data_IF_574903291093
#
_entry.id   IF_574903291093
#
_cell.length_a   1.000
_cell.length_b   1.000
_cell.length_c   1.000
_cell.angle_alpha   90.00
_cell.angle_beta   90.00
_cell.angle_gamma   90.00
#
_symmetry.space_group_name_H-M   'P 1'
#
loop_
_entity.id
_entity.type
_entity.pdbx_description
1 polymer ?
#
# COMPACT_ATOMS: atom_id res chain seq x y z
N UNK A 1 32.33 17.14 22.09
CA UNK A 1 31.00 17.20 21.00
C UNK A 1 30.03 16.81 21.09
N UNK A 2 28.79 16.86 21.84
CA UNK A 2 28.05 15.90 22.15
C UNK A 2 26.92 15.84 20.65
N UNK A 3 26.87 14.51 20.31
CA UNK A 3 26.40 13.84 18.91
C UNK A 3 24.66 14.63 19.19
N UNK A 4 24.04 15.47 18.19
CA UNK A 4 22.85 15.51 18.37
C UNK A 4 21.83 14.74 18.06
N UNK A 5 20.55 15.36 19.18
CA UNK A 5 19.49 14.24 19.71
C UNK A 5 18.91 14.02 18.31
N UNK A 6 18.48 12.61 17.93
CA UNK A 6 17.89 12.05 17.37
C UNK A 6 16.33 12.21 17.36
N UNK A 7 15.73 13.37 16.70
CA UNK A 7 14.03 13.23 17.01
C UNK A 7 13.72 11.97 16.17
N UNK A 8 12.61 11.11 16.93
CA UNK A 8 12.27 9.69 16.86
C UNK A 8 11.20 9.78 16.06
N UNK A 9 11.69 8.65 15.37
CA UNK A 9 10.73 8.71 13.96
C UNK A 9 9.06 8.34 14.06
N UNK A 10 8.50 8.18 15.28
CA UNK A 10 7.62 7.81 16.13
C UNK A 10 6.97 9.56 15.59
N UNK A 11 7.57 10.54 16.19
CA UNK A 11 7.01 11.91 16.15
C UNK A 11 7.68 12.58 15.00
N UNK A 12 8.41 12.54 13.79
CA UNK A 12 8.26 12.54 12.62
C UNK A 12 6.94 11.83 11.80
N UNK A 13 6.86 10.58 11.54
CA UNK A 13 5.56 10.10 11.47
C UNK A 13 4.42 10.52 11.97
N UNK A 14 3.99 10.92 13.43
CA UNK A 14 3.46 11.62 14.07
C UNK A 14 3.28 13.52 13.65
N UNK A 15 4.43 13.75 13.41
CA UNK A 15 4.40 15.31 12.89
C UNK A 15 3.56 15.49 11.64
N UNK A 16 4.11 14.91 10.64
CA UNK A 16 3.83 15.01 9.16
C UNK A 16 2.25 14.19 9.17
N UNK A 17 1.90 13.96 10.40
CA UNK A 17 0.63 13.04 10.38
C UNK A 17 -0.33 14.54 11.22
N UNK A 18 0.49 15.45 12.63
CA UNK A 18 -0.34 16.47 12.99
C UNK A 18 -0.50 17.40 12.02
N UNK A 19 0.47 17.67 11.07
CA UNK A 19 0.25 19.22 10.58
C UNK A 19 -1.08 18.98 9.75
N UNK A 20 -1.02 17.26 9.34
CA UNK A 20 -2.30 17.18 8.49
C UNK A 20 -3.82 17.40 9.42
N UNK A 21 -3.63 17.25 10.80
CA UNK A 21 -4.49 17.61 11.51
C UNK A 21 -5.57 19.16 12.03
N UNK A 22 -3.98 19.94 11.46
CA UNK A 22 -4.36 21.62 11.11
C UNK A 22 -4.63 21.87 9.82
N UNK A 23 -4.55 20.94 8.86
CA UNK A 23 -5.04 21.42 7.57
C UNK A 23 -6.64 20.87 6.85
N UNK A 24 -7.53 20.99 7.48
CA UNK A 24 -8.70 20.95 7.16
C UNK A 24 -8.91 21.27 5.77
N UNK A 25 -8.70 20.71 4.51
CA UNK A 25 -8.89 20.96 3.29
C UNK A 25 -9.70 22.23 3.04
N UNK A 26 -9.65 23.18 2.50
CA UNK A 26 -10.41 24.48 2.07
C UNK A 26 -10.12 24.28 0.90
N UNK A 27 -10.32 23.68 -0.10
CA UNK A 27 -10.13 23.90 -1.39
C UNK A 27 -10.99 24.67 -2.04
N UNK A 28 -10.09 25.84 -2.46
CA UNK A 28 -10.75 26.81 -3.02
C UNK A 28 -10.05 28.20 -3.22
N UNK A 29 -8.98 28.52 -3.25
CA UNK A 29 -9.13 29.95 -4.13
C UNK A 29 -7.79 29.78 -4.76
N UNK A 30 -7.94 30.16 -6.16
CA UNK A 30 -6.83 30.46 -6.96
C UNK A 30 -5.33 31.54 -6.02
N UNK A 31 -3.79 30.94 -5.62
CA UNK A 31 -3.09 32.01 -4.82
C UNK A 31 -2.23 32.33 -6.46
N UNK A 32 -2.52 33.62 -6.51
CA UNK A 32 -0.73 34.00 -7.56
C UNK A 32 -0.05 33.58 -7.37
N UNK A 33 0.76 32.87 -8.36
CA UNK A 33 2.09 32.00 -8.18
C UNK A 33 3.19 33.06 -8.30
N UNK A 34 3.51 33.68 -6.99
CA UNK A 34 5.27 34.27 -6.97
C UNK A 34 5.94 33.25 -7.82
N UNK A 35 7.20 33.67 -7.84
CA UNK A 35 7.99 33.06 -8.13
C UNK A 35 8.61 32.30 -7.06
N UNK A 36 8.68 30.45 -6.82
CA UNK A 36 8.67 29.97 -6.07
C UNK A 36 10.03 29.38 -6.62
N UNK A 37 10.95 30.04 -5.39
CA UNK A 37 12.28 29.15 -5.77
C UNK A 37 12.30 27.97 -5.86
N UNK A 38 12.50 26.54 -6.92
CA UNK A 38 12.47 25.36 -6.59
C UNK A 38 13.08 25.42 -5.88
N UNK A 39 13.23 24.23 -4.50
CA UNK A 39 14.83 23.94 -4.13
C UNK A 39 15.04 23.04 -4.39
N UNK A 40 16.50 23.05 -4.60
CA UNK A 40 17.39 22.22 -5.18
C UNK A 40 17.17 20.79 -5.06
N UNK A 41 16.12 20.32 -3.99
CA UNK A 41 15.28 18.95 -3.67
C UNK A 41 14.36 18.65 -4.73
N UNK A 42 13.50 19.68 -5.08
CA UNK A 42 12.74 18.98 -5.97
C UNK A 42 13.55 18.28 -7.68
N UNK A 43 14.92 18.49 -7.96
CA UNK A 43 15.09 18.41 -8.86
C UNK A 43 15.36 16.51 -9.38
N UNK A 44 15.08 16.01 -8.36
CA UNK A 44 14.91 14.67 -7.98
C UNK A 44 14.25 13.83 -7.83
N UNK A 45 12.73 14.76 -7.48
CA UNK A 45 11.46 14.27 -6.84
C UNK A 45 10.55 14.03 -8.24
N UNK A 46 10.46 12.56 -8.18
CA UNK A 46 9.71 11.65 -8.97
C UNK A 46 8.13 12.36 -9.43
N UNK A 47 7.83 13.03 -10.42
CA UNK A 47 6.49 13.60 -11.01
C UNK A 47 5.86 12.36 -9.94
N UNK A 48 4.22 12.94 -9.40
CA UNK A 48 3.13 12.20 -9.58
C UNK A 48 2.16 12.42 -10.89
N UNK A 49 1.98 10.92 -10.95
CA UNK A 49 1.25 10.52 -11.85
C UNK A 49 -0.27 9.94 -11.50
N UNK A 50 -1.21 10.80 -12.89
CA UNK A 50 -2.24 10.79 -12.38
C UNK A 50 -2.55 8.87 -11.86
N UNK A 51 -3.97 9.10 -10.85
CA UNK A 51 -4.29 7.47 -10.44
C UNK A 51 -3.21 6.67 -9.78
N UNK A 52 -1.74 7.42 -9.58
CA UNK A 52 -0.92 6.56 -9.01
C UNK A 52 -0.87 6.71 -7.50
N UNK A 53 -1.01 6.25 -6.27
CA UNK A 53 -1.03 6.42 -4.91
C UNK A 53 0.68 5.58 -4.43
N UNK A 54 0.52 5.74 -3.58
CA UNK A 54 1.84 4.87 -2.35
C UNK A 54 0.70 4.62 -0.86
N UNK A 55 0.53 3.59 -0.37
CA UNK A 55 0.43 3.04 0.94
C UNK A 55 1.32 2.82 2.03
N UNK A 56 2.13 3.61 2.76
CA UNK A 56 2.93 3.31 3.71
C UNK A 56 2.50 2.59 4.57
N UNK A 57 2.92 1.40 5.23
CA UNK A 57 2.81 0.65 6.30
C UNK A 57 3.72 0.59 7.24
N UNK A 58 3.46 1.32 8.64
CA UNK A 58 4.45 1.06 9.52
C UNK A 58 3.77 -0.17 10.57
N UNK A 59 4.44 -1.47 10.63
CA UNK A 59 3.95 -2.65 11.99
C UNK A 59 4.79 -2.04 13.17
N UNK A 60 4.15 -1.75 13.96
CA UNK A 60 4.64 -2.06 15.36
C UNK A 60 5.88 -2.42 16.04
N UNK A 61 6.88 -2.50 16.40
CA UNK A 61 7.75 -3.10 17.13
C UNK A 61 7.45 -4.28 18.38
N UNK A 62 6.21 -3.29 18.95
CA UNK A 62 5.06 -3.95 19.88
C UNK A 62 4.54 -5.44 19.90
N UNK A 63 3.94 -5.50 18.56
CA UNK A 63 3.37 -6.47 17.96
C UNK A 63 4.12 -7.20 17.07
N UNK A 64 5.53 -7.48 16.88
CA UNK A 64 6.36 -8.38 16.60
C UNK A 64 6.22 -9.80 17.47
N UNK A 65 6.08 -9.27 19.02
CA UNK A 65 6.16 -10.48 19.65
C UNK A 65 4.98 -11.55 19.34
N UNK A 66 3.94 -10.90 19.33
CA UNK A 66 2.53 -11.45 18.96
C UNK A 66 2.76 -12.12 17.55
N UNK A 67 2.40 -11.30 16.31
CA UNK A 67 2.80 -11.93 15.40
C UNK A 67 4.03 -13.30 15.29
N UNK A 68 4.87 -12.93 16.02
CA UNK A 68 5.98 -13.95 16.17
C UNK A 68 5.92 -15.31 16.51
N UNK A 69 4.78 -15.40 17.41
CA UNK A 69 4.28 -16.22 18.52
C UNK A 69 3.12 -16.94 17.53
N UNK A 70 2.09 -16.00 16.70
CA UNK A 70 1.19 -16.95 15.68
C UNK A 70 2.18 -16.92 14.38
N UNK A 71 2.48 -16.80 13.82
CA UNK A 71 3.47 -17.33 12.84
C UNK A 71 4.11 -18.46 12.90
N UNK A 72 4.80 -18.92 14.06
CA UNK A 72 5.51 -19.88 14.75
C UNK A 72 4.33 -20.95 15.25
N UNK A 73 3.35 -20.79 15.51
CA UNK A 73 2.07 -21.50 15.65
C UNK A 73 1.15 -22.24 14.65
N UNK A 74 1.19 -21.16 13.65
CA UNK A 74 1.18 -21.75 12.20
C UNK A 74 1.97 -22.61 11.77
N UNK A 75 3.07 -22.85 11.54
CA UNK A 75 4.32 -23.07 10.98
C UNK A 75 4.64 -24.60 11.48
N UNK A 76 4.38 -24.66 12.99
CA UNK A 76 4.32 -26.19 14.12
C UNK A 76 2.94 -26.65 13.72
N UNK A 77 2.08 -25.54 13.00
CA UNK A 77 0.71 -26.66 13.08
C UNK A 77 0.95 -27.49 11.43
N UNK A 78 1.49 -26.76 10.60
CA UNK A 78 1.36 -27.41 9.47
C UNK A 78 2.64 -28.65 9.45
N UNK A 79 3.61 -28.63 10.26
CA UNK A 79 4.80 -29.55 10.46
C UNK A 79 4.49 -30.41 11.06
N UNK A 80 4.17 -30.66 12.44
CA UNK A 80 3.88 -31.28 13.63
C UNK A 80 2.58 -31.50 13.72
N UNK A 81 1.42 -31.25 13.32
CA UNK A 81 -0.10 -31.62 13.73
C UNK A 81 -0.83 -30.61 14.77
N UNK A 82 -1.20 -31.22 15.46
CA UNK A 82 -1.99 -30.77 16.28
C UNK A 82 -1.02 -30.46 17.47
N UNK A 83 -0.23 -31.78 17.77
CA UNK A 83 0.91 -31.68 18.73
C UNK A 83 1.73 -30.85 18.72
N UNK A 84 2.21 -30.62 17.67
CA UNK A 84 3.38 -29.46 17.80
C UNK A 84 2.99 -27.77 18.47
N UNK A 85 1.67 -28.08 18.87
CA UNK A 85 0.82 -26.73 18.73
C UNK A 85 1.40 -26.16 20.63
N UNK A 86 1.71 -27.22 21.22
CA UNK A 86 2.53 -26.62 22.67
C UNK A 86 3.93 -26.71 22.42
N UNK A 87 4.42 -27.47 21.38
CA UNK A 87 6.25 -27.22 21.55
C UNK A 87 6.77 -25.79 20.73
N UNK A 88 5.44 -25.18 19.86
CA UNK A 88 5.58 -24.08 19.09
C UNK A 88 5.97 -22.53 20.19
N UNK A 89 5.51 -22.43 20.88
CA UNK A 89 5.61 -21.88 22.30
C UNK A 89 6.86 -21.40 22.78
N UNK A 90 7.84 -22.58 23.19
CA UNK A 90 8.83 -22.16 23.51
C UNK A 90 10.16 -21.78 22.51
N UNK A 91 10.21 -22.76 20.95
CA UNK A 91 10.48 -22.13 20.36
C UNK A 91 10.51 -21.02 19.66
N UNK A 92 8.98 -20.71 19.41
CA UNK A 92 8.91 -19.22 18.84
C UNK A 92 9.28 -17.92 19.66
N UNK A 93 9.45 -18.25 20.89
CA UNK A 93 10.03 -17.44 21.60
C UNK A 93 11.35 -16.61 21.28
N UNK A 94 12.02 -17.83 21.10
CA UNK A 94 13.75 -18.13 20.64
C UNK A 94 13.93 -17.60 19.25
N UNK A 95 12.86 -17.78 18.08
CA UNK A 95 13.24 -17.60 16.86
C UNK A 95 12.82 -16.25 16.44
N UNK A 96 11.90 -15.81 17.31
CA UNK A 96 10.98 -14.15 17.37
C UNK A 96 12.08 -13.07 17.04
N UNK A 97 13.93 -13.44 17.07
CA UNK A 97 14.29 -12.21 16.40
C UNK A 97 15.49 -12.83 15.40
N UNK A 98 14.82 -13.62 14.51
CA UNK A 98 15.66 -14.22 13.55
C UNK A 98 14.96 -13.38 11.77
N UNK A 99 16.08 -13.12 11.09
CA UNK A 99 15.79 -12.48 9.76
C UNK A 99 14.66 -13.57 9.26
N UNK A 100 14.86 -14.46 9.23
CA UNK A 100 14.00 -15.53 8.56
C UNK A 100 12.44 -15.49 9.01
N UNK A 101 12.70 -15.13 10.34
CA UNK A 101 11.33 -15.15 10.58
C UNK A 101 10.58 -13.27 10.16
N UNK A 102 10.74 -12.52 10.07
CA UNK A 102 10.78 -11.12 9.61
C UNK A 102 10.25 -11.26 8.38
N UNK A 103 10.90 -12.24 7.51
CA UNK A 103 10.71 -11.91 6.16
C UNK A 103 9.08 -12.66 5.59
N UNK A 104 9.14 -13.99 7.09
CA UNK A 104 7.84 -15.00 6.91
C UNK A 104 6.36 -14.03 7.21
N UNK A 105 6.61 -12.82 8.15
CA UNK A 105 5.57 -11.93 8.92
C UNK A 105 5.19 -10.59 7.44
N UNK A 106 7.02 -10.36 6.92
CA UNK A 106 6.36 -9.43 6.14
C UNK A 106 5.53 -10.09 5.32
N UNK A 107 5.97 -11.34 4.20
CA UNK A 107 5.00 -12.19 3.29
C UNK A 107 3.59 -11.74 3.33
N UNK A 108 3.28 -12.67 4.58
CA UNK A 108 2.05 -12.49 5.04
C UNK A 108 0.84 -11.50 5.71
N UNK A 109 2.06 -10.57 5.66
CA UNK A 109 1.25 -9.19 5.73
C UNK A 109 1.41 -8.15 4.19
N UNK A 110 2.25 -8.30 3.51
CA UNK A 110 1.89 -7.59 2.31
C UNK A 110 0.90 -8.89 1.26
N UNK A 111 0.95 -9.91 1.37
CA UNK A 111 -0.21 -10.37 0.44
C UNK A 111 -1.11 -9.97 0.84
N UNK A 112 -1.58 -9.85 2.30
CA UNK A 112 -2.81 -9.54 2.90
C UNK A 112 -2.88 -8.24 2.58
N UNK A 113 -2.02 -6.84 2.63
CA UNK A 113 -2.43 -5.39 2.39
C UNK A 113 -2.74 -5.45 1.07
N UNK A 114 -1.87 -6.05 -0.06
CA UNK A 114 -2.02 -6.42 -1.38
C UNK A 114 -3.79 -6.90 -1.60
N UNK A 115 -4.21 -7.84 -1.19
CA UNK A 115 -5.70 -8.56 -1.15
C UNK A 115 -6.71 -7.64 -0.71
N UNK A 116 -6.24 -6.95 0.66
CA UNK A 116 -7.68 -6.19 1.07
C UNK A 116 -7.31 -4.91 0.62
N UNK A 117 -6.64 -4.11 -0.13
CA UNK A 117 -6.47 -2.96 -0.89
C UNK A 117 -6.95 -2.99 -2.64
N UNK A 118 -7.08 -3.99 -3.34
CA UNK A 118 -7.41 -4.71 -4.24
C UNK A 118 -8.40 -5.08 -4.15
N UNK A 119 -9.07 -6.08 -2.95
CA UNK A 119 -10.83 -6.32 -2.30
C UNK A 119 -11.75 -4.14 -2.04
N UNK A 120 -10.99 -3.69 -1.39
CA UNK A 120 -11.50 -2.31 -1.15
C UNK A 120 -11.79 -1.75 -2.17
N UNK A 121 -11.04 -1.59 -3.04
CA UNK A 121 -10.79 -0.57 -4.24
C UNK A 121 -11.81 -1.35 -5.39
N UNK A 122 -11.96 -2.80 -5.12
CA UNK A 122 -13.25 -3.30 -6.14
C UNK A 122 -14.40 -2.97 -5.80
N UNK A 123 -14.49 -3.18 -4.26
CA UNK A 123 -16.00 -2.64 -3.91
C UNK A 123 -16.56 -1.32 -4.18
N UNK A 124 -15.70 -0.21 -4.77
CA UNK A 124 -15.63 0.91 -4.85
C UNK A 124 -16.02 0.76 -6.56
N UNK A 125 -15.94 -0.25 -6.98
CA UNK A 125 -15.79 -0.08 -8.61
C UNK A 125 -14.40 0.17 -9.08
N UNK A 126 -13.44 0.67 -8.93
CA UNK A 126 -12.05 0.38 -9.37
C UNK A 126 -11.20 -0.65 -9.64
N UNK A 127 -11.12 -0.64 -10.77
CA UNK A 127 -9.70 -1.41 -11.19
C UNK A 127 -8.97 -1.15 -10.54
N UNK A 128 -7.85 -2.00 -10.18
CA UNK A 128 -6.49 -1.09 -9.61
C UNK A 128 -5.01 -2.45 -9.80
N UNK A 129 -4.23 -1.93 -9.67
CA UNK A 129 -2.90 -2.81 -9.68
C UNK A 129 -2.19 -2.44 -8.36
N UNK A 130 -1.70 -3.24 -7.66
CA UNK A 130 -1.22 -3.23 -5.88
C UNK A 130 -0.35 -4.00 -5.87
N UNK A 131 0.92 -3.24 -6.27
CA UNK A 131 2.40 -3.88 -6.40
C UNK A 131 3.56 -3.56 -4.61
N UNK A 132 3.87 -4.51 -4.19
CA UNK A 132 4.60 -3.87 -3.15
C UNK A 132 5.99 -3.06 -4.15
N UNK A 133 6.67 -2.17 -3.09
CA UNK A 133 7.96 -1.12 -3.24
C UNK A 133 8.98 -2.01 -3.41
N UNK A 134 10.05 -2.40 -3.73
CA UNK A 134 11.71 -2.54 -3.33
C UNK A 134 12.37 -1.31 -3.26
N UNK A 135 12.12 -1.23 -1.24
CA UNK A 135 12.67 -0.54 -1.15
C UNK A 135 13.98 -0.15 -0.86
N UNK A 136 14.82 0.94 -0.72
CA UNK A 136 16.47 1.12 -0.88
C UNK A 136 17.05 0.49 0.14
N UNK A 137 18.29 -0.45 0.07
CA UNK A 137 18.46 -1.19 1.43
C UNK A 137 18.69 -0.40 2.37
N UNK A 138 19.48 -0.97 3.23
CA UNK A 138 19.77 -0.13 4.48
C UNK A 138 21.29 -0.65 4.68
N UNK A 139 22.13 0.61 5.27
CA UNK A 139 23.84 0.65 4.85
C UNK A 139 24.36 -0.85 5.29
N UNK A 140 24.82 -1.09 4.33
CA UNK A 140 25.87 -2.54 4.79
C UNK A 140 24.64 -3.40 4.17
N UNK A 141 23.75 -3.73 3.64
CA UNK A 141 22.37 -4.21 2.55
C UNK A 141 22.68 -3.96 1.38
N UNK A 142 23.15 -5.35 -0.10
CA UNK A 142 22.61 -4.90 -1.31
C UNK A 142 21.65 -5.40 -2.22
N UNK A 143 20.50 -5.98 -1.47
CA UNK A 143 19.55 -6.14 -2.00
C UNK A 143 18.08 -5.25 -1.55
N UNK A 144 17.08 -5.15 -2.45
CA UNK A 144 16.32 -4.29 -2.17
C UNK A 144 15.26 -4.80 -1.85
N UNK A 145 14.83 -5.37 -0.61
CA UNK A 145 13.86 -5.94 0.04
C UNK A 145 12.35 -5.53 -0.07
N UNK A 146 11.35 -6.13 0.20
CA UNK A 146 9.64 -5.27 -0.24
C UNK A 146 9.75 -5.34 1.28
N UNK A 147 10.45 -4.73 2.24
CA UNK A 147 10.19 -4.48 3.49
C UNK A 147 11.39 -4.18 3.99
N UNK A 148 11.21 -3.08 5.12
CA UNK A 148 12.61 -2.63 6.21
C UNK A 148 12.56 -2.61 7.44
N UNK A 149 13.37 -2.92 8.42
CA UNK A 149 13.50 -3.50 9.53
C UNK A 149 13.85 -2.00 10.16
N UNK A 150 13.10 -1.31 10.87
CA UNK A 150 13.93 0.42 11.45
C UNK A 150 13.84 -0.03 12.96
N UNK A 151 14.51 -1.22 13.32
CA UNK A 151 14.77 -1.51 14.59
C UNK A 151 13.36 -1.62 15.45
N UNK A 152 13.75 -0.85 16.78
CA UNK A 152 12.97 -0.63 17.30
C UNK A 152 11.69 -0.21 16.90
N UNK A 153 11.29 0.69 15.60
CA UNK A 153 10.13 1.38 15.21
C UNK A 153 9.40 0.28 14.33
N UNK A 154 9.90 -0.99 14.34
CA UNK A 154 9.02 -1.94 13.26
C UNK A 154 9.31 -2.20 12.20
N UNK A 155 8.53 -2.55 11.26
CA UNK A 155 8.90 -2.93 9.98
C UNK A 155 7.57 -1.80 9.40
N UNK A 156 8.95 -1.63 8.15
CA UNK A 156 8.58 -0.47 6.93
C UNK A 156 7.97 -1.12 5.89
N UNK A 157 6.79 -1.07 5.12
CA UNK A 157 6.59 -1.68 3.48
C UNK A 157 5.93 -0.47 2.58
N UNK A 158 5.79 -0.35 1.75
CA UNK A 158 5.26 0.81 0.96
C UNK A 158 4.53 0.00 -0.11
N UNK A 159 3.40 0.02 -0.96
CA UNK A 159 2.21 -0.57 -1.65
C UNK A 159 2.22 1.11 -2.89
N UNK A 160 2.34 0.34 -4.12
CA UNK A 160 2.30 1.34 -5.10
C UNK A 160 1.01 0.92 -5.71
N UNK A 161 -0.22 1.82 -5.86
CA UNK A 161 -1.38 1.35 -6.09
C UNK A 161 -1.87 2.48 -7.86
N UNK A 162 -1.98 1.54 -8.61
CA UNK A 162 -2.22 1.96 -10.03
C UNK A 162 -3.62 1.69 -10.09
N UNK A 163 -4.66 2.74 -10.17
CA UNK A 163 -6.01 2.96 -10.40
C UNK A 163 -6.37 2.71 -12.13
N UNK A 164 -6.67 1.73 -13.08
CA UNK A 164 -6.51 1.53 -14.23
C UNK A 164 -8.01 1.86 -14.95
N UNK A 165 -8.88 1.31 -14.69
CA UNK A 165 -10.37 1.50 -14.79
C UNK A 165 -11.37 1.72 -13.87
N UNK A 166 -12.91 1.88 -13.83
CA UNK A 166 -13.83 1.83 -13.42
C UNK A 166 -14.78 0.77 -14.10
N UNK A 167 -14.64 -0.39 -12.95
CA UNK A 167 -15.48 -1.12 -13.61
C UNK A 167 -17.09 -0.99 -13.52
N UNK A 168 -17.43 -1.53 -14.55
CA UNK A 168 -19.23 -1.00 -15.32
C UNK A 168 -20.08 -1.01 -13.93
N UNK A 169 -20.88 -0.33 -13.62
CA UNK A 169 -22.77 -0.37 -13.49
C UNK A 169 -23.19 -1.69 -13.48
N UNK A 170 -23.30 -2.50 -12.83
CA UNK A 170 -24.28 -3.60 -13.24
C UNK A 170 -25.53 -3.23 -13.55
N UNK A 171 -26.17 -3.14 -14.45
CA UNK A 171 -27.37 -3.21 -14.98
C UNK A 171 -28.35 -3.92 -14.60
N UNK A 172 -29.08 -3.49 -13.54
CA UNK A 172 -29.91 -4.58 -12.55
C UNK A 172 -30.33 -5.35 -13.31
N UNK A 173 -30.05 -6.70 -13.18
CA UNK A 173 -30.55 -8.07 -13.65
C UNK A 173 -32.12 -7.91 -13.69
N UNK A 174 -32.60 -7.66 -14.99
CA UNK A 174 -34.25 -7.87 -14.61
C UNK A 174 -34.37 -9.64 -14.49
N UNK A 175 -35.36 -9.95 -13.82
CA UNK A 175 -34.87 -11.13 -13.12
C UNK A 175 -35.94 -11.91 -14.00
N UNK A 176 -35.84 -12.01 -15.13
CA UNK A 176 -36.66 -12.91 -16.45
C UNK A 176 -35.67 -14.49 -15.85
N UNK A 177 -37.30 -14.97 -15.29
CA UNK A 177 -36.10 -16.70 -14.98
C UNK A 177 -35.71 -16.96 -16.68
N UNK A 178 -34.43 -17.80 -16.06
CA UNK A 178 -33.89 -18.43 -17.09
C UNK A 178 -31.95 -19.09 -16.49
N UNK A 179 -32.42 -19.96 -15.73
CA UNK A 179 -30.97 -20.09 -15.20
C UNK A 179 -29.88 -20.82 -15.97
N UNK A 180 -30.02 -21.13 -17.03
CA UNK A 180 -28.81 -21.31 -18.38
C UNK A 180 -28.10 -20.16 -18.95
N UNK A 181 -28.78 -18.82 -19.25
CA UNK A 181 -28.23 -18.16 -20.22
C UNK A 181 -26.80 -17.08 -19.30
N UNK A 182 -26.80 -17.11 -18.07
CA UNK A 182 -26.18 -16.31 -17.24
C UNK A 182 -24.62 -16.07 -17.23
N UNK A 183 -24.21 -17.25 -17.94
CA UNK A 183 -22.38 -17.33 -18.08
C UNK A 183 -22.14 -17.06 -19.75
N UNK A 184 -22.46 -17.05 -20.81
CA UNK A 184 -22.58 -16.58 -21.94
C UNK A 184 -23.00 -15.48 -22.28
N UNK A 185 -23.83 -14.79 -21.61
CA UNK A 185 -24.32 -12.99 -21.39
C UNK A 185 -23.81 -12.25 -20.73
N UNK A 186 -22.68 -12.99 -19.92
CA UNK A 186 -21.72 -11.73 -19.19
C UNK A 186 -20.53 -11.44 -20.29
N UNK A 187 -20.12 -12.52 -21.26
CA UNK A 187 -19.16 -11.98 -22.49
C UNK A 187 -19.14 -11.29 -23.46
N UNK A 188 -20.59 -11.39 -23.60
CA UNK A 188 -21.15 -10.40 -24.55
C UNK A 188 -21.53 -9.32 -24.09
N UNK A 189 -21.99 -8.79 -22.79
CA UNK A 189 -22.06 -7.65 -22.39
C UNK A 189 -20.74 -7.17 -22.02
N UNK A 190 -19.79 -7.76 -21.75
CA UNK A 190 -18.20 -6.87 -21.80
C UNK A 190 -17.88 -6.61 -23.34
N UNK A 191 -18.12 -7.41 -24.86
CA UNK A 191 -18.31 -6.84 -25.94
C UNK A 191 -19.04 -5.43 -26.39
N UNK A 192 -20.49 -5.80 -25.82
CA UNK A 192 -20.93 -4.40 -26.31
C UNK A 192 -21.04 -3.42 -25.48
N UNK A 193 -20.34 -3.70 -24.48
CA UNK A 193 -19.63 -2.38 -23.88
C UNK A 193 -18.22 -1.57 -24.02
N UNK A 194 -17.87 -2.39 -25.18
CA UNK A 194 -16.57 -2.05 -26.08
C UNK A 194 -17.31 -1.50 -27.36
N UNK A 195 -18.09 -1.76 -27.75
CA UNK A 195 -18.67 -0.86 -29.32
C UNK A 195 -19.68 -0.45 -29.23
N UNK A 196 -20.07 0.77 -27.90
CA UNK A 196 -21.27 1.26 -27.54
C UNK A 196 -20.69 2.73 -28.01
N UNK A 197 -20.71 3.26 -29.47
CA UNK A 197 -19.82 4.25 -30.03
C UNK A 197 -20.60 5.56 -29.62
N UNK A 198 -21.47 5.48 -28.21
CA UNK A 198 -22.14 6.75 -27.73
C UNK A 198 -21.40 7.06 -26.39
N UNK A 199 -20.02 7.09 -26.06
CA UNK A 199 -19.32 7.23 -24.89
C UNK A 199 -19.34 8.52 -24.59
N UNK A 200 -20.56 8.95 -23.46
CA UNK A 200 -20.54 10.40 -23.28
C UNK A 200 -18.80 10.89 -22.48
N UNK A 201 -18.29 12.21 -23.02
CA UNK A 201 -16.95 12.75 -22.63
C UNK A 201 -16.68 12.20 -21.25
N UNK A 202 -15.89 11.87 -20.48
CA UNK A 202 -15.49 11.54 -19.27
C UNK A 202 -14.75 12.17 -18.73
N UNK A 203 -15.20 13.45 -17.86
CA UNK A 203 -14.92 14.31 -17.12
C UNK A 203 -13.46 13.11 -16.24
N UNK A 204 -12.63 13.52 -17.09
CA UNK A 204 -11.59 13.13 -16.16
C UNK A 204 -11.18 13.84 -15.09
N UNK A 205 -11.41 15.45 -15.02
CA UNK A 205 -10.73 16.01 -13.61
C UNK A 205 -11.82 15.48 -12.20
N UNK A 206 -13.40 15.05 -12.61
CA UNK A 206 -14.12 14.86 -11.91
C UNK A 206 -13.78 13.26 -11.49
N UNK A 207 -13.36 12.64 -12.57
CA UNK A 207 -13.03 10.77 -12.11
C UNK A 207 -12.13 10.94 -11.14
N UNK A 208 -10.80 12.10 -11.12
CA UNK A 208 -9.59 12.09 -10.08
C UNK A 208 -10.17 12.96 -9.26
N UNK A 209 -10.65 13.98 -8.64
CA UNK A 209 -10.98 14.08 -7.72
C UNK A 209 -11.84 13.28 -6.81
N UNK A 210 -12.94 12.15 -7.36
CA UNK A 210 -13.44 11.60 -6.92
C UNK A 210 -13.18 9.78 -6.42
N UNK A 211 -11.89 10.12 -7.03
CA UNK A 211 -10.30 8.93 -6.91
C UNK A 211 -9.88 9.50 -5.65
N UNK A 212 -9.54 10.69 -5.54
CA UNK A 212 -8.70 10.90 -4.28
C UNK A 212 -9.63 10.83 -3.18
N UNK A 213 -11.09 11.50 -2.90
CA UNK A 213 -11.64 11.30 -1.58
C UNK A 213 -12.18 9.74 -1.19
N UNK A 214 -12.40 9.09 -2.55
CA UNK A 214 -12.29 7.84 -1.92
C UNK A 214 -11.43 6.99 -1.77
N UNK A 215 -9.64 7.45 -1.91
CA UNK A 215 -8.73 6.60 -1.60
C UNK A 215 -8.47 7.24 -0.05
N UNK A 216 -8.66 8.10 0.34
CA UNK A 216 -9.16 8.33 1.84
C UNK A 216 -9.68 7.47 2.86
N UNK A 217 -10.92 6.91 2.11
CA UNK A 217 -11.18 6.09 2.55
C UNK A 217 -11.20 4.37 2.74
N UNK A 218 -10.41 4.00 1.90
CA UNK A 218 -9.88 2.89 1.94
C UNK A 218 -8.71 2.32 2.71
N UNK A 219 -8.08 3.24 3.33
CA UNK A 219 -7.95 3.07 4.48
C UNK A 219 -7.73 2.64 5.50
N UNK A 220 -8.98 3.02 6.22
CA UNK A 220 -10.00 2.43 7.35
C UNK A 220 -10.47 1.52 6.97
N UNK A 221 -10.52 0.88 5.53
CA UNK A 221 -11.41 -0.57 5.31
C UNK A 221 -10.05 -1.32 5.39
N UNK A 222 -8.87 -1.51 4.77
CA UNK A 222 -7.62 -1.95 4.82
C UNK A 222 -7.20 -2.39 6.41
N UNK A 223 -7.21 -1.21 7.16
CA UNK A 223 -7.03 -1.39 8.42
C UNK A 223 -8.09 -2.07 9.23
N UNK A 224 -9.36 -2.03 8.79
CA UNK A 224 -10.64 -2.91 9.19
C UNK A 224 -10.37 -4.56 8.84
N UNK A 225 -9.58 -4.81 7.91
CA UNK A 225 -9.05 -6.37 7.77
C UNK A 225 -8.40 -6.39 8.08
N UNK A 226 -7.06 -5.94 8.25
CA UNK A 226 -5.63 -6.06 9.00
C UNK A 226 -6.82 -6.90 10.72
N UNK A 227 -7.20 -5.43 11.22
CA UNK A 227 -7.76 -6.10 12.45
C UNK A 227 -8.52 -7.45 12.94
N UNK A 228 -9.35 -7.43 11.72
CA UNK A 228 -10.30 -8.83 11.66
C UNK A 228 -9.74 -10.50 11.94
N UNK A 229 -8.43 -10.03 11.84
CA UNK A 229 -8.13 -11.46 11.48
C UNK A 229 -7.23 -12.20 13.24
N UNK A 230 -7.60 -13.45 12.72
CA UNK A 230 -7.34 -14.39 14.01
C UNK A 230 -6.05 -13.41 14.76
N UNK A 231 -5.46 -13.43 14.16
CA UNK A 231 -3.86 -12.66 14.61
C UNK A 231 -3.88 -11.32 13.82
N UNK A 232 -4.91 -10.36 15.06
CA UNK A 232 -4.69 -8.84 14.61
C UNK A 232 -3.82 -8.36 14.08
N UNK A 233 -3.72 -7.18 12.61
CA UNK A 233 -2.00 -6.78 12.50
C UNK A 233 -2.32 -5.61 12.88
N UNK A 234 -1.67 -4.91 13.71
CA UNK A 234 -1.54 -3.32 13.83
C UNK A 234 -0.96 -2.31 13.20
N UNK A 235 -0.97 -1.80 12.48
CA UNK A 235 -0.28 -1.19 11.49
C UNK A 235 -0.82 0.11 11.41
N UNK A 236 0.03 0.79 11.23
CA UNK A 236 -0.06 2.74 10.62
C UNK A 236 -0.03 2.89 9.32
N UNK A 237 -0.89 3.50 8.46
CA UNK A 237 -1.09 3.25 7.20
C UNK A 237 -1.07 4.76 6.84
N UNK A 238 -0.98 5.26 6.45
CA UNK A 238 -0.82 6.51 5.14
C UNK A 238 -0.61 6.41 4.06
N UNK A 239 -1.56 6.96 3.40
CA UNK A 239 -1.37 7.44 1.77
C UNK A 239 -0.32 8.73 1.47
N UNK A 240 -0.04 8.69 0.40
CA UNK A 240 1.17 9.94 -0.07
C UNK A 240 0.86 9.85 -1.65
N UNK A 241 1.17 10.88 -2.39
CA UNK A 241 1.72 10.73 -3.74
C UNK A 241 3.25 10.65 -4.27
N UNK A 242 3.45 10.37 -4.94
CA UNK A 242 5.03 10.01 -5.50
C UNK A 242 5.83 11.36 -4.74
N UNK A 243 5.61 12.75 -4.60
CA UNK A 243 6.65 13.50 -3.90
C UNK A 243 6.28 13.18 -2.47
N UNK A 244 5.60 13.01 -1.81
CA UNK A 244 5.04 12.87 -0.55
C UNK A 244 6.07 11.56 -0.02
N UNK A 245 5.88 10.43 -1.02
CA UNK A 245 6.36 9.33 -0.33
C UNK A 245 8.00 8.96 -0.82
N UNK A 246 8.43 9.85 -2.09
CA UNK A 246 10.22 10.44 -2.08
C UNK A 246 10.38 11.22 -0.51
N UNK A 247 9.67 11.96 0.01
CA UNK A 247 10.06 12.60 0.78
C UNK A 247 9.89 11.49 2.14
N UNK A 248 9.18 10.85 2.74
CA UNK A 248 9.05 9.91 3.26
C UNK A 248 10.16 8.95 3.55
N UNK A 249 10.52 8.58 2.28
CA UNK A 249 11.99 7.80 1.66
C UNK A 249 13.57 8.63 2.63
N UNK A 250 13.17 10.02 2.06
CA UNK A 250 14.39 10.47 2.62
C UNK A 250 14.32 10.84 4.06
N UNK A 251 13.08 11.39 5.14
CA UNK A 251 13.18 11.54 6.21
C UNK A 251 13.28 9.85 6.88
N UNK A 252 13.05 9.18 6.33
CA UNK A 252 13.84 7.75 6.76
C UNK A 252 15.40 7.64 6.68
N UNK A 253 16.55 8.69 5.99
CA UNK A 253 17.43 8.87 5.70
C UNK A 253 18.15 7.70 4.72
N UNK A 254 17.23 7.64 3.48
CA UNK A 254 17.86 7.31 2.56
C UNK A 254 18.10 8.38 1.46
N UNK A 255 19.19 8.41 0.78
CA UNK A 255 19.85 9.38 -0.37
C UNK A 255 18.98 9.58 -1.56
N UNK A 256 18.80 10.83 -1.70
CA UNK A 256 17.85 11.32 -2.74
C UNK A 256 17.83 10.78 -4.14
N UNK A 257 19.03 10.40 -4.36
CA UNK A 257 18.62 9.04 -5.70
C UNK A 257 18.02 7.67 -5.78
N UNK A 258 18.25 7.15 -4.15
CA UNK A 258 17.72 5.82 -3.79
C UNK A 258 16.09 5.93 -3.45
N UNK A 259 15.62 7.23 -2.74
CA UNK A 259 14.42 7.85 -3.08
C UNK A 259 13.70 7.60 -4.32
N UNK A 260 14.23 8.24 -5.38
CA UNK A 260 13.74 8.58 -6.79
C UNK A 260 13.86 6.70 -7.63
N UNK A 261 14.79 6.33 -7.69
CA UNK A 261 15.11 5.33 -7.85
C UNK A 261 13.74 4.21 -7.12
N UNK A 262 13.51 3.97 -6.03
CA UNK A 262 12.46 3.29 -5.53
C UNK A 262 10.82 3.51 -6.06
N UNK A 263 10.88 4.92 -6.21
CA UNK A 263 9.73 5.25 -6.71
C UNK A 263 9.66 5.12 -8.31
N UNK A 264 10.31 4.86 -9.22
CA UNK A 264 11.10 4.81 -10.57
C UNK A 264 10.43 3.22 -10.76
N UNK A 265 11.65 2.51 -9.82
CA UNK A 265 11.36 1.10 -10.16
C UNK A 265 10.36 0.25 -10.15
N UNK A 266 9.47 0.53 -8.81
CA UNK A 266 8.02 0.43 -8.76
C UNK A 266 7.14 0.29 -10.22
N UNK A 267 7.45 1.36 -10.68
CA UNK A 267 6.42 2.35 -11.67
C UNK A 267 6.99 1.02 -13.33
N UNK A 268 8.14 0.81 -13.24
CA UNK A 268 8.51 -0.30 -14.39
C UNK A 268 8.67 -1.74 -13.83
N UNK A 269 8.39 -2.11 -13.09
CA UNK A 269 7.86 -3.40 -12.62
C UNK A 269 6.49 -3.46 -12.97
N UNK A 270 5.22 -2.41 -12.67
CA UNK A 270 4.14 -2.77 -13.44
C UNK A 270 4.16 -2.71 -14.84
N UNK A 271 5.43 -1.97 -15.85
CA UNK A 271 4.98 -1.99 -17.18
C UNK A 271 5.58 -3.33 -17.67
N UNK A 272 6.57 -4.29 -17.13
CA UNK A 272 6.97 -5.20 -17.28
C UNK A 272 5.52 -6.68 -17.13
N UNK A 273 4.98 -6.05 -16.09
CA UNK A 273 3.64 -7.27 -16.45
C UNK A 273 2.77 -7.20 -16.80
N UNK A 274 2.16 -6.02 -17.39
CA UNK A 274 1.38 -5.60 -18.59
C UNK A 274 1.99 -6.12 -20.05
N UNK A 275 3.18 -6.23 -19.89
CA UNK A 275 3.59 -6.55 -21.27
C UNK A 275 4.10 -8.20 -21.65
N UNK A 276 3.48 -9.17 -20.81
CA UNK A 276 3.73 -10.75 -20.71
C UNK A 276 2.28 -11.09 -20.79
N UNK A 277 1.38 -10.14 -20.31
CA UNK A 277 -0.22 -10.32 -19.80
C UNK A 277 -0.87 -10.62 -21.45
#
# INVERSE_FOLDING_TARGET
MSPPERTGVSDLVKASMSLEKGSAMKIGAHTPHGPHGHSIHDLFSPHPVRREFFVNVALMSKDRQLHAAAVAKAHGRTKFGRVGSLLGGAIGSIMANSATFDETIADGVRDLIQKSTVDALKSRRWLASVTAVALPPLPGQKEWPSFVNLDDKGHFMVFRILVTSRLPKEKPKKSDGGFASNLVSGIVDLWEALCSCCEAPIDHEATERRLADEMQTILPEVQKALLKRRNPVVAELSVADAKEEYKTLFELNWSRELCAEAINASRAAVAKKASVA
#
